data_IF_140341074757
#
_entry.id   IF_140341074757
#
_cell.length_a   1.000
_cell.length_b   1.000
_cell.length_c   1.000
_cell.angle_alpha   90.00
_cell.angle_beta   90.00
_cell.angle_gamma   90.00
#
_symmetry.space_group_name_H-M   'P 1'
#
loop_
_entity.id
_entity.type
_entity.pdbx_description
1 polymer ?
#
# COMPACT_ATOMS: atom_id res chain seq x y z
N UNK A 1 -3.11 -1.84 -16.26
CA UNK A 1 -2.24 -1.41 -15.15
C UNK A 1 -2.44 -1.87 -13.86
N UNK A 2 -1.52 -2.47 -13.03
CA UNK A 2 -2.05 -2.94 -11.96
C UNK A 2 -1.84 -2.26 -10.65
N UNK A 3 -2.53 -1.94 -9.68
CA UNK A 3 -1.98 -1.63 -8.05
C UNK A 3 -1.40 -2.34 -6.94
N UNK A 4 -0.65 -2.56 -6.38
CA UNK A 4 -0.08 -3.21 -5.27
C UNK A 4 0.69 -2.56 -4.22
N UNK A 5 0.82 -3.16 -2.96
CA UNK A 5 1.22 -2.80 -2.20
C UNK A 5 2.91 -3.38 -2.09
N UNK A 6 3.92 -3.25 -2.55
CA UNK A 6 5.81 -3.81 -2.28
C UNK A 6 5.57 -3.87 -0.97
N UNK A 7 6.11 -2.88 -0.20
CA UNK A 7 6.29 -2.82 1.25
C UNK A 7 5.35 -1.99 2.10
N UNK A 8 5.63 -2.41 3.78
CA UNK A 8 4.69 -0.78 4.79
C UNK A 8 5.90 -0.63 5.93
N UNK A 9 5.76 0.02 6.31
CA UNK A 9 6.71 0.37 7.66
C UNK A 9 5.54 0.99 8.62
N UNK A 10 5.38 0.00 10.03
CA UNK A 10 6.51 -0.94 9.56
C UNK A 10 5.85 -2.50 9.57
N UNK A 11 6.83 -2.78 8.71
CA UNK A 11 6.49 -4.26 8.29
C UNK A 11 5.49 -5.08 8.88
N UNK A 12 5.29 -5.32 10.14
CA UNK A 12 4.22 -6.02 10.72
C UNK A 12 2.82 -5.71 10.51
N UNK A 13 2.46 -4.03 9.98
CA UNK A 13 1.41 -3.93 9.26
C UNK A 13 1.00 -3.90 8.29
N UNK A 14 1.93 -4.57 7.11
CA UNK A 14 1.70 -4.76 6.17
C UNK A 14 -0.10 -5.37 5.33
N UNK A 15 -0.19 -6.27 6.29
CA UNK A 15 -1.87 -7.01 6.15
C UNK A 15 -2.52 -6.23 6.92
N UNK A 16 -2.21 -5.12 7.47
CA UNK A 16 -3.14 -4.27 7.90
C UNK A 16 -4.19 -3.32 6.22
N UNK A 17 -3.37 -2.96 5.62
CA UNK A 17 -3.67 -2.25 4.35
C UNK A 17 -3.80 -3.28 3.47
N UNK A 18 -4.95 -3.44 2.06
CA UNK A 18 -5.11 -3.56 1.06
C UNK A 18 -5.49 -2.50 0.31
N UNK A 19 -4.90 -3.00 -1.30
CA UNK A 19 -5.18 -2.02 -2.43
C UNK A 19 -6.02 -2.66 -3.44
N UNK A 20 -7.08 -2.19 -4.23
CA UNK A 20 -7.59 -2.67 -5.08
C UNK A 20 -7.11 -2.54 -6.49
N UNK A 21 -6.61 -3.77 -7.55
CA UNK A 21 -5.25 -3.71 -8.04
C UNK A 21 -5.97 -2.61 -9.79
N UNK A 22 -7.27 -2.79 -9.61
CA UNK A 22 -7.66 -1.92 -10.40
C UNK A 22 -8.16 -0.52 -10.71
N UNK A 23 -8.48 -0.26 -9.18
CA UNK A 23 -9.01 1.35 -8.86
C UNK A 23 -7.49 1.63 -8.22
N UNK A 24 -7.25 1.33 -7.45
CA UNK A 24 -5.85 1.74 -6.23
C UNK A 24 -6.23 2.51 -5.49
N UNK A 25 -7.76 2.31 -5.05
CA UNK A 25 -8.12 2.27 -3.80
C UNK A 25 -7.84 1.41 -2.65
N UNK A 26 -7.26 2.24 -1.25
CA UNK A 26 -6.54 1.81 0.04
C UNK A 26 -7.72 1.51 0.80
N UNK A 27 -8.03 0.25 1.11
CA UNK A 27 -8.93 -0.23 2.37
C UNK A 27 -8.10 -0.73 3.59
N UNK A 28 -8.17 -0.61 4.57
CA UNK A 28 -8.05 -1.12 5.70
C UNK A 28 -8.49 -2.34 6.21
N UNK A 29 -8.17 -3.33 6.64
CA UNK A 29 -8.68 -4.73 6.83
C UNK A 29 -8.55 -4.66 8.26
N UNK A 30 -7.67 -4.06 9.29
CA UNK A 30 -7.42 -4.54 10.67
C UNK A 30 -7.22 -3.13 11.50
N UNK A 31 -7.95 -3.22 12.63
CA UNK A 31 -7.91 -2.29 13.64
C UNK A 31 -6.64 -1.65 13.61
N UNK A 32 -6.40 -0.70 13.18
CA UNK A 32 -5.49 0.29 13.82
C UNK A 32 -5.61 0.88 14.94
N UNK A 33 -4.38 0.80 16.00
CA UNK A 33 -4.80 1.36 17.59
C UNK A 33 -3.12 2.28 17.54
N UNK A 34 -3.84 3.78 17.86
CA UNK A 34 -2.94 4.96 18.21
C UNK A 34 -2.02 4.43 18.66
N UNK A 35 -2.24 4.04 20.03
CA UNK A 35 -1.11 3.36 21.22
C UNK A 35 -0.31 2.54 20.67
N UNK A 36 0.02 1.87 19.59
CA UNK A 36 0.41 0.76 19.05
C UNK A 36 1.09 1.11 17.87
N UNK A 37 0.31 1.95 16.96
CA UNK A 37 1.07 2.47 15.92
C UNK A 37 0.20 4.32 15.30
N UNK A 38 1.52 5.09 14.90
CA UNK A 38 1.18 6.40 15.33
C UNK A 38 0.91 6.85 13.33
N UNK A 39 1.85 6.12 12.69
CA UNK A 39 2.16 6.36 11.28
C UNK A 39 2.68 5.04 11.03
N UNK A 40 1.93 4.71 9.92
CA UNK A 40 2.24 3.78 8.38
C UNK A 40 2.45 4.82 7.27
N UNK A 41 3.93 4.28 6.60
CA UNK A 41 4.18 4.50 5.24
C UNK A 41 3.80 3.02 4.41
N UNK A 42 3.43 3.01 3.16
CA UNK A 42 3.02 2.71 2.49
C UNK A 42 3.97 2.43 1.20
N UNK A 43 4.58 1.23 0.52
CA UNK A 43 4.78 1.51 -0.97
C UNK A 43 4.15 1.00 -1.50
N UNK A 44 3.34 2.04 -2.60
CA UNK A 44 2.65 1.72 -3.83
C UNK A 44 3.29 1.43 -5.00
N UNK A 45 2.98 -0.02 -5.89
CA UNK A 45 3.59 0.39 -7.51
C UNK A 45 2.13 0.05 -8.26
N UNK A 46 2.55 1.05 -8.97
CA UNK A 46 1.27 0.67 -10.50
C UNK A 46 2.40 0.22 -11.74
N UNK A 47 1.95 -1.13 -11.80
CA UNK A 47 3.01 -1.86 -12.90
C UNK A 47 1.68 -1.92 -14.35
N UNK A 48 2.48 -1.94 -15.03
CA UNK A 48 1.56 -1.92 -16.61
C UNK A 48 1.76 -3.27 -16.87
N UNK A 49 1.07 -3.92 -18.08
CA UNK A 49 0.73 -4.97 -18.72
C UNK A 49 1.65 -5.60 -20.32
N UNK A 50 2.40 -4.13 -20.43
CA UNK A 50 3.23 -4.47 -21.79
C UNK A 50 4.16 -5.61 -21.43
N UNK A 51 4.60 -6.12 -22.91
CA UNK A 51 5.46 -6.69 -22.70
C UNK A 51 6.93 -6.42 -22.36
N UNK A 52 7.19 -5.23 -22.23
CA UNK A 52 8.30 -4.18 -21.26
C UNK A 52 7.58 -3.96 -20.13
N UNK A 53 7.25 -4.65 -19.27
CA UNK A 53 6.60 -3.78 -18.45
C UNK A 53 7.23 -2.55 -17.83
N UNK A 54 6.16 -1.58 -17.49
CA UNK A 54 7.00 -0.58 -16.46
C UNK A 54 6.52 0.00 -15.38
N UNK A 55 6.74 0.38 -14.61
CA UNK A 55 6.36 0.21 -13.23
C UNK A 55 6.49 2.04 -12.79
N UNK A 56 5.50 2.37 -11.80
CA UNK A 56 5.30 3.47 -11.32
C UNK A 56 5.66 3.44 -9.93
N UNK A 57 6.14 4.45 -9.13
CA UNK A 57 5.67 4.02 -7.57
C UNK A 57 5.91 5.30 -6.86
N UNK A 58 4.90 5.22 -5.77
CA UNK A 58 4.52 6.82 -4.68
C UNK A 58 4.72 5.91 -3.56
N UNK A 59 4.77 6.67 -2.37
CA UNK A 59 4.78 7.21 -1.45
C UNK A 59 3.76 7.32 -0.17
N UNK A 60 2.97 6.32 0.28
CA UNK A 60 1.14 6.74 1.09
C UNK A 60 2.17 6.83 2.61
N UNK A 61 1.09 8.14 3.26
CA UNK A 61 1.41 8.02 4.52
C UNK A 61 0.66 8.19 5.22
N UNK A 62 0.30 7.75 6.05
CA UNK A 62 -1.40 7.51 7.29
C UNK A 62 -0.70 7.64 8.10
N UNK A 63 -1.95 8.60 8.72
CA UNK A 63 -1.55 9.22 10.48
C UNK A 63 -2.96 8.61 11.06
N UNK A 64 -2.69 7.80 11.99
CA UNK A 64 -3.41 7.65 12.82
C UNK A 64 -4.51 8.22 13.88
#
# INVERSE_FOLDING_TARGET
FSYSIVSSLPASHRDAFSVDPRTGEIWLREILDYEEIRICELQIEAKDEGFHTLSGHCKVVVEV
#
